data_IF_569387840562
#
_entry.id   IF_569387840562
#
_cell.length_a   1.000
_cell.length_b   1.000
_cell.length_c   1.000
_cell.angle_alpha   90.00
_cell.angle_beta   90.00
_cell.angle_gamma   90.00
#
_symmetry.space_group_name_H-M   'P 1'
#
loop_
_entity.id
_entity.type
_entity.pdbx_description
1 polymer ?
#
# COMPACT_ATOMS: atom_id res chain seq x y z
N UNK A 1 -23.50 6.48 -60.26
CA UNK A 1 -24.82 5.99 -59.78
C UNK A 1 -24.58 4.56 -59.24
N UNK A 2 -24.94 4.71 -57.49
CA UNK A 2 -25.42 3.26 -57.21
C UNK A 2 -24.25 1.92 -56.70
N UNK A 3 -23.61 2.01 -55.86
CA UNK A 3 -24.16 1.04 -54.57
C UNK A 3 -24.16 -0.03 -54.33
N UNK A 4 -22.88 -0.98 -54.21
CA UNK A 4 -23.06 -2.25 -53.99
C UNK A 4 -23.04 -2.16 -52.33
N UNK A 5 -24.50 -2.68 -51.89
CA UNK A 5 -24.60 -3.28 -50.70
C UNK A 5 -23.66 -4.72 -49.76
N UNK A 6 -22.44 -4.33 -49.46
CA UNK A 6 -22.15 -5.17 -48.93
C UNK A 6 -22.39 -5.01 -46.92
N UNK A 7 -23.26 -6.01 -47.03
CA UNK A 7 -23.47 -6.71 -45.07
C UNK A 7 -22.44 -6.73 -44.21
N UNK A 8 -21.94 -6.42 -43.70
CA UNK A 8 -20.97 -6.64 -42.36
C UNK A 8 -21.26 -7.84 -42.09
N UNK A 9 -20.14 -8.86 -41.79
CA UNK A 9 -20.52 -10.03 -41.45
C UNK A 9 -20.57 -9.97 -39.83
N UNK A 10 -21.01 -10.86 -39.44
CA UNK A 10 -21.05 -10.56 -37.77
C UNK A 10 -19.79 -10.93 -37.23
N UNK A 11 -19.07 -10.07 -36.23
CA UNK A 11 -17.85 -9.80 -35.86
C UNK A 11 -17.62 -11.20 -34.60
N UNK A 12 -16.79 -12.82 -35.57
CA UNK A 12 -16.80 -13.33 -34.42
C UNK A 12 -15.77 -13.17 -33.13
N UNK A 13 -16.73 -13.40 -32.20
CA UNK A 13 -15.40 -13.09 -31.09
C UNK A 13 -14.11 -13.58 -31.01
N UNK A 14 -12.72 -13.40 -30.58
CA UNK A 14 -12.06 -14.62 -30.00
C UNK A 14 -12.70 -15.51 -28.94
N UNK A 15 -11.45 -17.01 -29.26
CA UNK A 15 -11.84 -17.92 -28.47
C UNK A 15 -11.86 -17.31 -27.07
N UNK A 16 -12.52 -17.50 -25.98
CA UNK A 16 -12.55 -16.89 -24.83
C UNK A 16 -11.31 -17.90 -23.80
N UNK A 17 -10.34 -18.32 -24.15
CA UNK A 17 -9.62 -18.46 -23.45
C UNK A 17 -7.89 -17.92 -23.06
N UNK A 18 -8.03 -17.17 -21.82
CA UNK A 18 -7.14 -17.21 -21.03
C UNK A 18 -7.97 -17.14 -19.80
N UNK A 19 -8.09 -18.58 -19.49
CA UNK A 19 -9.24 -19.04 -17.86
C UNK A 19 -8.93 -17.99 -17.28
N UNK A 20 -9.97 -17.57 -16.50
CA UNK A 20 -10.18 -16.35 -15.33
C UNK A 20 -9.93 -17.78 -13.91
N UNK A 21 -9.37 -19.05 -14.31
CA UNK A 21 -9.24 -20.06 -13.11
C UNK A 21 -7.90 -19.27 -12.50
N UNK A 22 -6.79 -18.96 -13.12
CA UNK A 22 -5.90 -17.97 -12.76
C UNK A 22 -5.82 -17.03 -11.39
N UNK A 23 -6.92 -16.14 -11.50
CA UNK A 23 -7.27 -15.37 -10.51
C UNK A 23 -7.91 -16.08 -9.45
N UNK A 24 -8.37 -17.26 -9.18
CA UNK A 24 -8.94 -17.56 -8.33
C UNK A 24 -8.03 -17.90 -6.61
N UNK A 25 -8.26 -17.42 -5.55
CA UNK A 25 -7.24 -17.64 -4.24
C UNK A 25 -7.39 -19.67 -3.89
N UNK A 26 -6.64 -20.13 -3.95
CA UNK A 26 -7.03 -21.33 -3.47
C UNK A 26 -8.70 -21.89 -2.60
N UNK A 27 -9.12 -20.94 -2.26
CA UNK A 27 -10.64 -20.81 -1.94
C UNK A 27 -11.50 -20.35 -3.30
N UNK A 28 -10.79 -19.90 -3.95
CA UNK A 28 -11.56 -19.84 -5.04
C UNK A 28 -12.85 -18.79 -5.18
N UNK A 29 -12.67 -17.26 -4.48
CA UNK A 29 -13.97 -16.58 -4.08
C UNK A 29 -13.35 -15.22 -4.38
N UNK A 30 -14.85 -14.63 -4.66
CA UNK A 30 -14.85 -13.53 -4.78
C UNK A 30 -15.96 -12.57 -4.58
N UNK A 31 -15.95 -11.45 -3.86
CA UNK A 31 -17.44 -10.82 -3.02
C UNK A 31 -17.95 -9.58 -3.10
N UNK A 32 -19.19 -9.58 -3.88
CA UNK A 32 -19.32 -8.13 -4.25
C UNK A 32 -20.84 -7.65 -3.59
N UNK A 33 -21.38 -7.19 -2.57
CA UNK A 33 -22.61 -6.47 -2.50
C UNK A 33 -23.19 -8.01 -1.43
N UNK A 34 -23.81 -8.60 -2.01
CA UNK A 34 -25.01 -9.64 -1.87
C UNK A 34 -23.78 -11.10 -2.70
N UNK A 35 -23.55 -10.87 -3.50
CA UNK A 35 -23.44 -11.71 -4.90
C UNK A 35 -21.42 -12.18 -3.91
N UNK A 36 -22.08 -13.99 -4.34
CA UNK A 36 -20.37 -14.41 -3.84
C UNK A 36 -20.52 -15.19 -5.03
N UNK A 37 -18.82 -15.00 -6.04
CA UNK A 37 -18.59 -15.85 -7.07
C UNK A 37 -17.44 -16.76 -6.68
N UNK A 38 -18.22 -17.99 -6.60
CA UNK A 38 -17.06 -18.80 -6.40
C UNK A 38 -16.68 -20.02 -7.64
N UNK A 39 -16.11 -20.95 -7.18
CA UNK A 39 -15.26 -22.40 -8.36
C UNK A 39 -16.83 -22.64 -8.68
N UNK A 40 -18.28 -22.59 -8.47
CA UNK A 40 -19.14 -23.67 -7.97
C UNK A 40 -20.00 -22.48 -8.90
N UNK A 41 -20.17 -21.23 -9.37
CA UNK A 41 -21.00 -20.13 -10.04
C UNK A 41 -20.91 -19.18 -8.72
N UNK A 42 -22.16 -18.49 -9.00
CA UNK A 42 -22.94 -16.99 -8.52
C UNK A 42 -24.00 -17.31 -7.77
N UNK A 43 -23.18 -16.94 -6.44
CA UNK A 43 -24.40 -17.21 -5.37
C UNK A 43 -24.53 -15.73 -4.41
N UNK A 44 -25.81 -16.13 -4.39
CA UNK A 44 -26.43 -14.82 -3.25
C UNK A 44 -26.52 -15.15 -1.89
N UNK A 45 -25.66 -14.41 -0.94
CA UNK A 45 -25.36 -15.05 0.44
C UNK A 45 -26.56 -14.50 0.65
N UNK A 46 -27.69 -14.79 1.46
CA UNK A 46 -28.43 -14.54 2.62
C UNK A 46 -27.44 -14.59 3.79
N UNK A 47 -27.77 -13.54 4.64
CA UNK A 47 -27.15 -13.13 6.01
C UNK A 47 -27.71 -14.33 7.05
N UNK A 48 -26.81 -15.94 6.71
CA UNK A 48 -26.88 -16.79 8.02
C UNK A 48 -25.69 -17.49 7.71
N UNK A 49 -24.55 -17.45 7.75
CA UNK A 49 -23.59 -18.38 8.29
C UNK A 49 -22.47 -17.45 8.83
N UNK A 50 -21.59 -18.24 10.07
CA UNK A 50 -20.95 -17.98 11.09
C UNK A 50 -19.92 -17.04 10.80
N UNK A 51 -19.61 -15.54 10.76
CA UNK A 51 -18.74 -14.84 9.87
C UNK A 51 -17.34 -14.83 10.08
N UNK A 52 -16.33 -14.85 9.21
CA UNK A 52 -14.98 -14.87 9.19
C UNK A 52 -15.00 -14.20 10.94
N UNK A 53 -13.76 -15.16 11.15
CA UNK A 53 -13.37 -14.83 13.31
C UNK A 53 -13.07 -13.50 13.46
N UNK A 54 -13.56 -12.99 13.85
CA UNK A 54 -13.88 -11.16 14.16
C UNK A 54 -12.39 -10.66 14.03
N UNK A 55 -12.49 -8.96 13.73
CA UNK A 55 -11.12 -8.38 14.11
C UNK A 55 -10.64 -8.55 15.02
N UNK A 56 -9.12 -8.62 15.19
CA UNK A 56 -8.38 -9.34 16.38
C UNK A 56 -8.50 -8.31 17.11
N UNK A 57 -9.63 -7.96 18.31
CA UNK A 57 -9.95 -7.19 19.17
C UNK A 57 -8.51 -8.45 20.47
N UNK A 58 -8.12 -7.41 21.06
CA UNK A 58 -6.98 -8.04 22.25
C UNK A 58 -8.18 -8.03 23.39
N UNK A 59 -8.39 -9.29 23.96
CA UNK A 59 -9.24 -9.85 24.92
C UNK A 59 -9.20 -9.24 26.24
N UNK A 60 -8.09 -8.58 26.44
CA UNK A 60 -7.79 -7.24 27.33
C UNK A 60 -6.90 -6.09 26.75
N UNK A 61 -7.35 -5.21 26.94
CA UNK A 61 -6.49 -3.58 26.30
C UNK A 61 -4.66 -3.94 26.89
N UNK A 62 -4.36 -4.87 27.44
CA UNK A 62 -3.22 -4.47 28.02
C UNK A 62 -1.87 -5.84 27.14
N UNK A 63 -1.96 -5.48 25.75
CA UNK A 63 -0.90 -6.19 25.02
C UNK A 63 0.11 -6.13 26.06
N UNK A 64 1.29 -7.29 26.18
CA UNK A 64 2.26 -6.98 26.20
C UNK A 64 3.90 -7.53 25.44
N UNK A 65 4.73 -7.20 25.11
CA UNK A 65 5.79 -7.78 24.35
C UNK A 65 6.41 -9.06 25.06
N UNK A 66 5.99 -9.32 25.70
CA UNK A 66 6.40 -10.56 26.87
C UNK A 66 5.68 -12.08 26.96
N UNK A 67 4.03 -11.69 26.29
CA UNK A 67 2.96 -12.11 26.13
C UNK A 67 2.69 -13.02 24.63
N UNK A 68 3.97 -12.12 23.92
CA UNK A 68 4.49 -12.70 22.12
C UNK A 68 5.38 -13.39 22.05
N UNK A 69 5.06 -14.05 21.16
CA UNK A 69 5.97 -15.23 20.44
C UNK A 69 6.71 -14.72 19.21
N UNK A 70 7.44 -14.44 18.61
CA UNK A 70 8.13 -14.53 17.69
C UNK A 70 8.28 -15.29 16.57
N UNK A 71 7.72 -15.40 15.64
CA UNK A 71 7.42 -16.45 14.87
C UNK A 71 8.69 -16.04 13.24
N UNK A 72 8.59 -15.39 12.60
CA UNK A 72 9.52 -15.02 11.61
C UNK A 72 9.37 -13.52 11.58
N UNK A 73 10.89 -12.81 10.47
CA UNK A 73 10.77 -11.40 9.95
C UNK A 73 10.05 -11.46 9.08
N UNK A 74 8.97 -10.70 8.61
CA UNK A 74 8.42 -10.44 7.70
C UNK A 74 8.74 -9.45 6.54
N UNK A 75 9.23 -8.41 7.59
CA UNK A 75 9.67 -6.78 7.09
C UNK A 75 10.79 -6.24 6.93
N UNK A 76 12.07 -6.02 6.45
CA UNK A 76 13.00 -5.35 6.92
C UNK A 76 12.97 -4.20 5.63
N UNK A 77 12.61 -2.46 6.66
CA UNK A 77 12.37 -1.66 6.08
C UNK A 77 13.79 -0.24 6.30
N UNK A 78 13.31 0.60 5.63
CA UNK A 78 14.57 2.08 6.97
C UNK A 78 13.94 1.94 7.76
N UNK A 79 12.83 2.25 8.49
CA UNK A 79 12.10 2.60 9.54
C UNK A 79 12.45 1.45 10.53
N UNK A 80 12.88 0.25 10.35
CA UNK A 80 13.31 -0.79 11.14
C UNK A 80 13.01 -2.57 10.44
N UNK A 81 12.52 -3.12 12.00
CA UNK A 81 12.23 -4.44 11.18
C UNK A 81 10.92 -4.52 11.85
N UNK A 82 10.22 -5.93 10.95
CA UNK A 82 8.93 -6.06 11.12
C UNK A 82 9.04 -7.68 11.14
N UNK A 83 7.90 -8.21 12.46
CA UNK A 83 8.19 -9.67 12.64
C UNK A 83 6.60 -9.74 13.10
N UNK A 84 6.51 -11.05 12.27
CA UNK A 84 4.80 -11.41 12.80
C UNK A 84 5.67 -11.98 13.72
N UNK A 85 3.86 -12.15 15.21
CA UNK A 85 4.48 -12.32 15.98
C UNK A 85 2.97 -12.75 16.02
N UNK A 86 2.59 -14.09 17.50
CA UNK A 86 1.95 -14.72 17.91
C UNK A 86 1.71 -14.39 19.44
N UNK A 87 0.47 -14.08 19.59
CA UNK A 87 0.18 -13.76 21.07
C UNK A 87 -0.30 -15.30 21.60
N UNK A 88 0.61 -15.98 22.93
CA UNK A 88 0.77 -16.94 23.43
C UNK A 88 -0.59 -17.89 23.92
N UNK A 89 -1.62 -16.81 24.68
CA UNK A 89 -2.89 -17.46 25.08
C UNK A 89 -4.11 -17.20 24.50
N UNK A 90 -4.12 -16.34 23.41
CA UNK A 90 -4.78 -16.33 22.40
C UNK A 90 -4.22 -16.93 20.60
N UNK A 91 -3.90 -17.38 20.52
CA UNK A 91 -2.94 -17.52 19.24
C UNK A 91 -3.60 -16.58 18.42
N UNK A 92 -3.86 -15.55 18.79
CA UNK A 92 -3.72 -14.54 17.43
C UNK A 92 -2.37 -13.73 16.95
N UNK A 93 -2.42 -13.69 15.64
CA UNK A 93 -1.47 -12.92 14.78
C UNK A 93 -1.30 -11.61 14.36
N UNK A 94 0.05 -11.10 14.69
CA UNK A 94 -0.25 -9.31 14.91
C UNK A 94 1.73 -8.88 14.39
N UNK A 95 1.48 -7.98 13.70
CA UNK A 95 3.31 -7.73 13.19
C UNK A 95 3.19 -6.69 13.88
N UNK A 96 4.84 -7.10 14.45
CA UNK A 96 5.66 -6.47 15.40
C UNK A 96 6.44 -5.63 14.85
N UNK A 97 6.48 -4.04 14.58
CA UNK A 97 7.21 -3.45 13.99
C UNK A 97 8.49 -2.82 15.14
N UNK A 98 9.70 -2.60 15.28
CA UNK A 98 11.09 -2.53 16.14
C UNK A 98 11.39 -1.40 15.11
N UNK A 99 11.74 -0.19 16.29
CA UNK A 99 12.06 0.51 15.38
C UNK A 99 13.35 1.72 16.41
N UNK A 100 14.93 1.56 16.09
CA UNK A 100 15.47 1.85 16.94
C UNK A 100 15.82 3.50 16.19
N UNK A 101 16.19 3.81 17.90
CA UNK A 101 15.88 5.70 17.91
C UNK A 101 17.43 5.64 18.43
N UNK A 102 18.06 6.44 17.87
CA UNK A 102 19.69 6.74 18.80
C UNK A 102 19.62 8.66 18.70
N UNK A 103 18.60 8.52 19.77
CA UNK A 103 18.08 10.20 20.15
C UNK A 103 18.14 9.87 21.93
N UNK A 104 18.09 11.50 22.73
CA UNK A 104 17.85 10.59 23.99
C UNK A 104 16.15 10.40 24.59
N UNK A 105 16.43 9.57 25.71
CA UNK A 105 15.45 8.85 25.86
C UNK A 105 14.26 9.95 26.45
N UNK A 106 14.03 11.01 26.89
CA UNK A 106 12.81 11.87 27.33
C UNK A 106 12.08 11.87 25.59
N UNK A 107 13.16 12.49 24.55
CA UNK A 107 12.55 12.51 22.95
C UNK A 107 12.13 11.44 22.30
N UNK A 108 12.81 10.20 22.60
CA UNK A 108 12.20 8.75 22.60
C UNK A 108 10.46 8.26 22.99
N UNK A 109 10.83 8.64 23.77
CA UNK A 109 9.32 8.97 25.01
C UNK A 109 8.23 9.56 24.17
N UNK A 110 8.86 10.74 23.52
CA UNK A 110 7.28 11.71 23.80
C UNK A 110 7.19 11.08 21.69
N UNK A 111 8.70 10.27 21.10
CA UNK A 111 8.04 10.26 19.98
C UNK A 111 7.23 8.78 19.82
N UNK A 112 7.49 7.77 20.68
CA UNK A 112 6.78 6.64 21.17
C UNK A 112 4.90 6.85 21.46
N UNK A 113 4.45 7.99 22.19
CA UNK A 113 3.37 8.67 22.60
C UNK A 113 2.77 8.97 21.38
N UNK A 114 3.92 10.05 20.57
CA UNK A 114 2.81 10.83 19.15
C UNK A 114 2.37 9.74 18.33
N UNK A 115 3.29 8.61 18.06
CA UNK A 115 2.96 7.23 17.34
C UNK A 115 1.48 6.59 17.90
N UNK A 116 1.63 6.32 18.83
CA UNK A 116 0.29 5.77 19.39
C UNK A 116 -1.21 6.56 19.30
N UNK A 117 -1.18 7.92 19.47
CA UNK A 117 -2.09 8.87 19.34
C UNK A 117 -2.26 8.88 17.72
N UNK A 118 -1.32 8.61 16.44
CA UNK A 118 -1.30 8.98 15.73
C UNK A 118 -2.16 7.83 14.86
N UNK A 119 -1.39 6.55 15.09
CA UNK A 119 -1.88 5.21 15.06
C UNK A 119 -2.74 4.86 15.64
N UNK A 120 -3.23 5.14 16.38
CA UNK A 120 -4.78 5.02 17.31
C UNK A 120 -5.87 5.39 16.53
N UNK A 121 -6.41 4.65 15.50
CA UNK A 121 -7.43 4.75 14.26
C UNK A 121 -8.51 3.78 14.29
N UNK A 122 -9.32 3.83 14.37
CA UNK A 122 -10.44 3.12 14.07
C UNK A 122 -10.93 3.25 12.73
N UNK A 123 -10.22 3.67 11.44
CA UNK A 123 -10.55 3.97 10.11
C UNK A 123 -10.33 2.89 9.28
N UNK A 124 -11.10 1.80 8.75
CA UNK A 124 -10.88 0.81 8.01
C UNK A 124 -10.09 0.89 7.09
N UNK A 125 -9.25 1.80 6.48
CA UNK A 125 -8.52 1.72 5.39
C UNK A 125 -7.07 2.23 5.87
N UNK A 126 -6.98 2.42 7.47
CA UNK A 126 -5.24 2.20 7.86
C UNK A 126 -5.20 1.29 8.57
N UNK A 127 -3.64 0.38 8.75
CA UNK A 127 -3.66 -0.36 9.67
C UNK A 127 -3.78 -0.16 10.95
N UNK A 128 -4.41 -0.60 11.88
CA UNK A 128 -4.61 -0.51 13.45
C UNK A 128 -3.29 -0.90 13.99
N UNK A 129 -3.12 0.34 15.11
CA UNK A 129 -2.09 0.18 15.88
C UNK A 129 -2.74 -0.50 17.16
N UNK A 130 -2.38 -1.55 17.88
CA UNK A 130 -3.08 -1.90 19.27
C UNK A 130 -2.01 -1.49 20.23
N UNK A 131 -0.94 -1.51 20.18
CA UNK A 131 0.33 -1.05 21.64
C UNK A 131 1.44 -0.26 21.01
N UNK A 132 1.78 0.78 21.56
CA UNK A 132 2.74 0.57 21.48
C UNK A 132 4.13 0.68 23.18
N UNK A 133 5.32 0.45 22.38
CA UNK A 133 6.21 0.22 24.14
C UNK A 133 7.44 1.01 23.98
N UNK A 134 8.16 1.34 24.62
CA UNK A 134 9.60 1.87 24.81
C UNK A 134 10.53 1.68 25.89
N UNK A 135 11.50 0.76 25.75
CA UNK A 135 12.71 0.31 26.18
C UNK A 135 14.13 0.36 25.26
N UNK A 136 14.79 0.77 26.35
CA UNK A 136 16.60 0.89 25.70
C UNK A 136 16.70 1.58 24.21
N UNK A 137 16.00 2.74 23.75
CA UNK A 137 16.03 3.29 22.82
C UNK A 137 15.27 2.59 21.66
N UNK A 138 14.41 1.31 21.67
CA UNK A 138 13.59 0.60 21.00
C UNK A 138 12.20 1.23 21.26
N UNK A 139 11.66 1.60 20.08
CA UNK A 139 10.62 1.61 20.18
C UNK A 139 9.81 0.30 19.18
N UNK A 140 8.49 0.05 19.99
CA UNK A 140 8.00 -1.80 19.86
C UNK A 140 6.55 -1.38 19.67
N UNK A 141 6.25 -1.75 18.25
CA UNK A 141 4.53 -0.84 17.64
C UNK A 141 4.07 -2.64 17.39
N UNK A 142 3.28 -2.93 18.28
CA UNK A 142 2.23 -3.79 18.01
C UNK A 142 0.99 -3.32 16.96
N UNK A 143 1.02 -3.72 15.55
CA UNK A 143 -0.13 -3.55 14.63
C UNK A 143 -1.28 -4.81 13.87
N UNK A 144 -1.63 -4.57 13.75
CA UNK A 144 -2.97 -5.59 12.76
C UNK A 144 -1.66 -6.27 11.46
N UNK A 145 -2.10 -7.54 11.80
CA UNK A 145 -1.40 -8.14 10.37
C UNK A 145 -2.50 -8.37 9.43
N UNK A 146 -1.57 -8.13 8.51
CA UNK A 146 -2.35 -7.72 7.02
C UNK A 146 -1.57 -9.29 6.41
N UNK A 147 -2.51 -10.30 6.01
CA UNK A 147 -2.28 -11.50 6.05
C UNK A 147 -1.89 -12.03 4.61
N UNK A 148 -1.57 -11.25 3.70
CA UNK A 148 -1.57 -10.88 1.97
C UNK A 148 -0.10 -10.15 1.56
N UNK A 149 0.46 -9.69 3.09
CA UNK A 149 1.30 -8.96 2.45
C UNK A 149 1.08 -7.66 1.72
N UNK A 150 2.24 -7.04 1.40
CA UNK A 150 2.32 -5.39 0.79
C UNK A 150 1.62 -5.45 -0.81
N UNK A 151 1.53 -4.47 -1.08
CA UNK A 151 1.36 -4.22 -2.97
C UNK A 151 2.60 -4.47 -3.50
N UNK A 152 3.48 -4.24 -3.04
CA UNK A 152 4.98 -4.51 -3.69
C UNK A 152 5.46 -6.26 -3.66
N UNK A 153 5.03 -6.49 -2.91
CA UNK A 153 4.95 -8.45 -2.64
C UNK A 153 3.67 -9.09 -3.76
N UNK A 154 2.62 -8.41 -3.76
CA UNK A 154 1.57 -8.73 -4.92
C UNK A 154 2.11 -8.41 -6.11
N UNK A 155 2.49 -7.27 -6.52
CA UNK A 155 3.54 -6.66 -7.65
C UNK A 155 4.83 -7.67 -8.49
N UNK A 156 5.36 -8.13 -7.17
CA UNK A 156 6.09 -9.20 -7.60
C UNK A 156 6.21 -10.69 -8.23
N UNK A 157 4.57 -10.68 -7.43
CA UNK A 157 4.15 -12.25 -7.90
C UNK A 157 3.32 -12.33 -8.86
N UNK A 158 2.60 -11.29 -9.14
CA UNK A 158 1.57 -11.06 -10.17
C UNK A 158 2.19 -10.29 -12.13
N UNK A 159 3.43 -9.69 -11.47
CA UNK A 159 3.79 -8.14 -12.51
C UNK A 159 3.21 -7.65 -12.76
N UNK A 160 1.60 -7.29 -13.07
CA UNK A 160 0.70 -6.29 -13.35
C UNK A 160 -0.34 -6.69 -12.40
N UNK A 161 -1.20 -5.38 -11.93
CA UNK A 161 -2.59 -5.26 -11.57
C UNK A 161 -3.62 -4.73 -12.75
N UNK A 162 -4.60 -5.83 -12.83
CA UNK A 162 -5.85 -5.29 -13.72
C UNK A 162 -6.09 -4.07 -13.55
N UNK A 163 -6.75 -3.19 -14.27
CA UNK A 163 -7.25 -1.91 -14.01
C UNK A 163 -8.63 -1.83 -12.94
N UNK A 164 -9.36 -2.43 -13.16
CA UNK A 164 -10.23 -2.95 -12.55
C UNK A 164 -10.36 -3.07 -11.01
N UNK A 165 -9.03 -4.17 -10.75
CA UNK A 165 -8.84 -4.67 -9.26
C UNK A 165 -7.61 -2.88 -8.93
N UNK A 166 -7.19 -2.37 -9.58
CA UNK A 166 -6.76 -1.05 -9.41
C UNK A 166 -7.65 0.34 -8.94
N UNK A 167 -9.05 -0.03 -9.76
CA UNK A 167 -9.23 1.33 -9.48
C UNK A 167 -10.23 0.95 -7.43
N UNK A 168 -10.27 -0.26 -7.65
CA UNK A 168 -10.76 -1.06 -5.73
C UNK A 168 -10.16 -0.55 -5.05
N UNK A 169 -8.33 -1.02 -5.23
CA UNK A 169 -7.33 -0.15 -4.51
C UNK A 169 -7.53 0.93 -4.48
N UNK A 170 -7.48 1.94 -5.50
CA UNK A 170 -6.82 3.21 -5.42
C UNK A 170 -8.18 3.59 -4.36
N UNK A 171 -9.64 3.81 -4.74
CA UNK A 171 -10.38 3.97 -4.05
C UNK A 171 -10.54 3.85 -2.37
N UNK A 172 -10.01 2.72 -2.12
CA UNK A 172 -9.53 2.30 -0.58
C UNK A 172 -8.14 3.07 -0.08
N UNK A 173 -7.53 3.27 -0.99
CA UNK A 173 -6.55 4.54 -0.17
C UNK A 173 -6.60 5.47 -0.57
N UNK A 174 -7.25 5.89 -1.16
CA UNK A 174 -7.93 7.78 -1.11
C UNK A 174 -8.99 8.15 0.17
N UNK A 175 -9.69 6.40 0.34
CA UNK A 175 -10.17 6.51 1.93
C UNK A 175 -9.72 7.43 2.54
N UNK A 176 -8.48 6.21 3.06
CA UNK A 176 -7.37 6.00 3.84
C UNK A 176 -6.21 7.48 4.22
N UNK A 177 -6.10 8.36 2.73
CA UNK A 177 -5.71 9.54 2.58
C UNK A 177 -6.27 10.65 3.10
N UNK A 178 -7.95 10.68 2.74
CA UNK A 178 -8.35 11.54 3.00
C UNK A 178 -8.68 11.54 4.41
N UNK A 179 -8.77 10.57 4.89
CA UNK A 179 -9.05 10.23 6.43
C UNK A 179 -7.40 11.25 7.14
N UNK A 180 -6.27 10.34 6.84
CA UNK A 180 -5.47 11.13 7.24
C UNK A 180 -4.76 12.66 7.33
N UNK A 181 -5.20 13.14 6.20
CA UNK A 181 -5.32 14.69 5.37
C UNK A 181 -5.95 15.47 6.39
N UNK A 182 -7.24 15.29 6.22
CA UNK A 182 -8.73 16.35 6.63
C UNK A 182 -8.87 15.90 7.99
N UNK A 183 -9.03 14.56 8.44
CA UNK A 183 -9.32 14.40 10.11
C UNK A 183 -8.33 14.32 10.63
N UNK A 184 -6.77 13.96 10.85
CA UNK A 184 -5.77 13.80 11.53
C UNK A 184 -4.82 14.68 10.64
N UNK A 185 -4.98 15.54 10.22
CA UNK A 185 -3.95 16.58 9.53
C UNK A 185 -2.33 16.16 9.86
N UNK A 186 -2.24 14.54 9.31
CA UNK A 186 -0.71 14.06 8.95
C UNK A 186 -0.66 13.57 6.68
N UNK A 187 0.42 14.18 6.88
CA UNK A 187 1.17 13.78 5.53
C UNK A 187 1.52 12.33 5.84
N UNK A 188 1.29 11.17 4.81
CA UNK A 188 1.98 10.30 5.23
C UNK A 188 3.23 10.43 4.71
N UNK A 189 3.85 11.17 3.46
CA UNK A 189 5.43 11.49 3.13
C UNK A 189 6.23 10.37 2.67
N UNK A 190 5.61 8.94 2.79
CA UNK A 190 6.05 7.47 2.31
C UNK A 190 5.09 6.73 1.77
N UNK A 191 4.32 7.09 1.21
CA UNK A 191 3.31 6.27 0.26
C UNK A 191 4.51 5.50 -1.26
N UNK A 192 4.51 4.13 -1.10
CA UNK A 192 5.33 2.92 -2.02
C UNK A 192 4.06 2.25 -1.80
N UNK A 193 4.41 0.85 -3.29
CA UNK A 193 3.71 -0.10 -3.06
C UNK A 193 3.84 -1.04 -1.29
N UNK A 194 4.99 -0.85 -0.86
CA UNK A 194 6.18 -1.60 0.14
C UNK A 194 4.65 -1.32 1.47
N UNK A 195 4.16 0.09 1.51
CA UNK A 195 3.23 0.35 3.08
C UNK A 195 2.07 0.51 2.54
N UNK A 196 1.03 0.06 1.15
CA UNK A 196 -0.15 -0.53 0.97
C UNK A 196 -0.14 -2.03 1.75
N UNK A 197 -0.70 -2.79 2.84
CA UNK A 197 -1.04 -3.84 2.45
C UNK A 197 -2.28 -4.20 2.63
N UNK A 198 -2.39 -5.76 2.07
CA UNK A 198 -3.31 -6.11 1.80
C UNK A 198 -3.32 -7.52 2.59
N UNK A 199 -4.43 -7.96 2.66
CA UNK A 199 -5.61 -9.44 3.53
C UNK A 199 -6.00 -10.21 2.44
N UNK A 200 -6.38 -11.37 3.00
CA UNK A 200 -7.13 -12.35 2.30
C UNK A 200 -8.95 -12.01 2.49
N UNK A 201 -9.23 -10.98 3.25
CA UNK A 201 -10.57 -10.69 2.76
C UNK A 201 -10.80 -9.54 2.27
N UNK A 202 -9.26 -8.91 1.14
CA UNK A 202 -9.86 -8.04 -0.18
C UNK A 202 -9.72 -6.91 0.78
N UNK A 203 -8.86 -6.80 1.64
CA UNK A 203 -9.03 -5.35 2.41
C UNK A 203 -7.65 -4.79 1.89
N UNK A 204 -7.37 -4.05 1.92
CA UNK A 204 -6.14 -2.78 1.61
C UNK A 204 -6.28 -0.90 2.73
N UNK A 205 -5.10 -1.63 3.10
CA UNK A 205 -4.60 -0.42 4.37
C UNK A 205 -3.42 0.25 4.48
N UNK A 206 -3.44 1.45 4.59
CA UNK A 206 -2.03 2.17 4.32
C UNK A 206 -1.73 1.95 6.29
N UNK A 207 -0.33 1.59 5.92
CA UNK A 207 0.49 1.36 7.20
C UNK A 207 2.04 2.68 7.13
N UNK A 208 2.10 2.70 8.68
CA UNK A 208 3.73 3.35 8.15
C UNK A 208 3.63 5.22 7.97
N UNK A 209 2.16 5.76 8.08
CA UNK A 209 1.83 6.86 8.01
C UNK A 209 2.38 7.69 9.32
N UNK A 210 2.73 8.71 9.55
CA UNK A 210 3.38 9.26 11.12
C UNK A 210 4.39 8.64 11.44
N UNK A 211 4.80 7.74 10.89
CA UNK A 211 6.42 7.14 11.32
C UNK A 211 7.45 7.98 10.79
N UNK A 212 6.95 8.17 9.62
CA UNK A 212 7.97 8.75 8.55
C UNK A 212 7.89 10.42 9.03
N UNK A 213 7.34 11.10 9.77
CA UNK A 213 7.53 12.49 10.55
C UNK A 213 9.42 12.24 11.38
N UNK A 214 8.59 11.28 12.22
CA UNK A 214 9.77 11.27 13.01
C UNK A 214 11.15 10.62 12.59
N UNK A 215 10.97 9.71 12.13
CA UNK A 215 12.39 9.41 11.01
C UNK A 215 12.96 10.48 10.24
N UNK A 216 11.89 11.84 9.65
CA UNK A 216 12.60 12.89 8.84
C UNK A 216 12.91 14.30 10.25
N UNK A 217 12.48 14.14 11.50
CA UNK A 217 13.55 15.10 12.37
C UNK A 217 14.17 14.13 13.44
N UNK A 218 14.83 12.86 13.33
CA UNK A 218 15.54 12.43 13.92
C UNK A 218 17.24 12.22 12.55
N UNK A 219 17.49 13.32 12.85
CA UNK A 219 18.75 13.45 11.67
C UNK A 219 19.65 12.19 11.46
N UNK A 220 19.98 11.66 12.49
CA UNK A 220 20.27 10.40 12.10
C UNK A 220 20.13 8.85 11.50
N UNK A 221 18.93 9.89 11.20
CA UNK A 221 18.27 8.24 10.07
C UNK A 221 17.44 9.08 8.73
N UNK A 222 17.78 10.29 8.68
CA UNK A 222 17.48 10.66 7.74
C UNK A 222 18.70 10.75 6.38
N UNK A 223 20.16 10.71 6.69
CA UNK A 223 20.99 9.73 6.00
C UNK A 223 20.76 8.57 5.35
N UNK A 224 19.96 7.68 5.88
CA UNK A 224 19.65 6.47 5.22
C UNK A 224 18.92 6.37 4.27
N UNK A 225 17.97 7.23 4.05
CA UNK A 225 17.46 7.33 3.25
C UNK A 225 17.49 6.98 1.71
N UNK A 226 18.58 6.40 1.86
CA UNK A 226 18.80 5.85 -0.05
C UNK A 226 18.25 5.18 -0.79
N UNK A 227 16.59 4.80 -0.76
CA UNK A 227 15.65 3.95 -0.92
C UNK A 227 13.84 4.19 -1.38
N UNK A 228 13.95 5.65 -0.79
CA UNK A 228 12.63 6.27 -0.77
C UNK A 228 12.29 7.31 -1.67
N UNK A 229 13.55 7.77 -2.19
CA UNK A 229 12.95 8.76 -3.22
C UNK A 229 12.16 8.52 -4.59
N UNK A 230 12.13 7.40 -5.06
CA UNK A 230 11.80 7.63 -6.19
C UNK A 230 9.96 7.89 -6.50
N UNK A 231 9.72 8.02 -5.12
CA UNK A 231 7.89 8.17 -5.24
C UNK A 231 7.86 9.52 -4.83
N UNK A 232 9.24 10.06 -4.38
CA UNK A 232 8.49 11.32 -3.73
C UNK A 232 8.50 12.37 -4.91
N UNK A 233 7.53 14.14 -4.44
CA UNK A 233 7.43 14.86 -5.24
C UNK A 233 8.03 15.71 -5.99
N UNK A 234 7.91 16.53 -6.66
CA UNK A 234 8.70 17.31 -7.30
C UNK A 234 9.31 18.19 -6.35
N UNK A 235 8.16 19.02 -5.77
CA UNK A 235 7.91 20.07 -4.66
C UNK A 235 8.77 19.62 -3.50
N UNK A 236 9.02 18.14 -2.83
CA UNK A 236 9.49 18.12 -2.12
C UNK A 236 11.00 17.64 -2.30
N UNK A 237 11.06 17.23 -3.26
CA UNK A 237 12.75 17.27 -3.68
C UNK A 237 13.19 18.34 -3.85
N UNK A 238 12.70 19.69 -3.80
CA UNK A 238 13.08 20.62 -4.38
C UNK A 238 13.16 21.46 -3.15
N UNK A 239 12.84 21.03 -2.44
CA UNK A 239 12.80 21.66 -1.11
C UNK A 239 11.52 22.71 -0.71
N UNK A 240 10.49 22.93 -1.73
CA UNK A 240 9.55 23.77 -1.93
C UNK A 240 8.22 23.12 -0.33
N UNK A 241 7.63 24.15 -0.49
CA UNK A 241 5.75 24.00 0.42
C UNK A 241 5.51 22.24 -0.07
N UNK A 242 5.76 21.90 0.66
CA UNK A 242 5.18 20.68 -0.01
C UNK A 242 3.51 20.35 1.22
N UNK A 243 2.44 19.80 0.74
CA UNK A 243 1.03 19.32 1.27
C UNK A 243 0.89 18.38 1.46
N UNK A 244 -0.44 17.75 1.42
CA UNK A 244 -1.09 16.45 1.36
C UNK A 244 -1.13 16.22 0.00
N UNK A 245 -1.07 17.57 -0.96
CA UNK A 245 -0.83 16.90 -2.45
C UNK A 245 0.59 15.84 -2.69
N UNK A 246 1.95 15.68 -1.96
CA UNK A 246 2.66 15.26 -2.54
C UNK A 246 2.34 13.31 -2.52
N UNK A 247 1.71 13.60 -1.50
CA UNK A 247 1.05 12.04 -0.76
C UNK A 247 0.23 11.47 -2.18
N UNK A 248 -0.68 12.53 -2.81
CA UNK A 248 -1.39 11.89 -4.32
C UNK A 248 -0.61 11.91 -5.64
N UNK A 249 0.43 12.76 -5.38
CA UNK A 249 1.52 12.22 -6.43
C UNK A 249 2.48 10.97 -6.35
N UNK A 250 2.47 10.29 -5.38
CA UNK A 250 3.50 9.15 -4.71
C UNK A 250 2.36 8.55 -5.10
N UNK A 251 0.73 8.61 -4.98
CA UNK A 251 -0.08 7.26 -5.30
C UNK A 251 -0.23 7.37 -6.71
N UNK A 252 -0.51 8.43 -7.92
CA UNK A 252 -0.06 8.24 -9.00
C UNK A 252 0.96 7.49 -9.59
N UNK A 253 2.31 7.81 -9.40
CA UNK A 253 3.37 6.45 -9.52
C UNK A 253 3.09 5.36 -8.97
N UNK A 254 2.63 4.83 -7.98
CA UNK A 254 2.45 3.41 -7.40
C UNK A 254 1.42 2.75 -8.59
N UNK A 255 -0.01 3.67 -8.71
CA UNK A 255 -1.00 3.28 -9.88
C UNK A 255 -0.37 2.65 -10.65
N UNK A 256 0.51 3.64 -11.36
CA UNK A 256 1.14 3.37 -13.20
C UNK A 256 2.21 2.33 -12.88
N UNK A 257 2.95 1.99 -11.63
CA UNK A 257 3.65 0.86 -11.77
C UNK A 257 2.94 -0.61 -11.45
N UNK A 258 1.74 -0.35 -11.22
CA UNK A 258 1.02 -1.74 -10.70
C UNK A 258 0.24 -2.13 -11.76
N UNK A 259 0.13 -1.15 -12.83
CA UNK A 259 -0.78 -0.78 -13.79
C UNK A 259 0.08 -1.33 -15.31
N UNK A 260 1.80 -0.75 -15.30
CA UNK A 260 2.45 -1.65 -16.21
C UNK A 260 3.47 -1.98 -15.58
N UNK A 261 3.87 -2.68 -14.55
CA UNK A 261 4.75 -3.84 -14.13
C UNK A 261 6.06 -3.42 -13.59
N UNK A 262 6.35 -2.05 -13.93
CA UNK A 262 7.91 -0.66 -13.99
C UNK A 262 7.06 0.31 -13.32
N UNK A 263 8.42 0.48 -12.73
CA UNK A 263 8.07 1.90 -12.01
C UNK A 263 8.38 2.95 -13.62
N UNK A 264 7.54 4.27 -13.66
CA UNK A 264 7.27 4.69 -14.22
C UNK A 264 8.10 5.67 -15.02
N UNK A 265 9.06 5.90 -14.03
CA UNK A 265 10.48 6.89 -15.00
C UNK A 265 11.20 6.12 -15.34
N UNK A 266 11.66 6.02 -16.81
CA UNK A 266 12.71 5.15 -17.67
C UNK A 266 14.19 5.89 -17.26
N UNK A 267 15.55 5.17 -17.25
CA UNK A 267 16.53 5.76 -17.75
C UNK A 267 16.47 6.32 -19.20
N UNK A 268 17.65 7.19 -19.06
CA UNK A 268 17.81 8.03 -20.52
C UNK A 268 18.04 6.64 -21.64
N UNK A 269 17.41 6.69 -22.76
CA UNK A 269 17.51 5.75 -23.93
C UNK A 269 19.09 4.86 -23.97
N UNK A 270 20.04 5.47 -23.56
CA UNK A 270 21.79 5.04 -24.37
C UNK A 270 21.79 4.23 -22.86
N UNK A 271 21.41 3.87 -21.72
CA UNK A 271 21.64 3.84 -20.22
C UNK A 271 20.66 2.45 -20.32
N UNK A 272 21.34 1.07 -19.73
CA UNK A 272 21.12 -0.16 -18.79
C UNK A 272 20.07 0.06 -17.73
N UNK A 273 19.85 1.38 -17.05
CA UNK A 273 19.97 1.29 -15.65
C UNK A 273 20.16 3.06 -14.96
N UNK A 274 19.61 3.12 -14.20
CA UNK A 274 20.07 4.76 -13.25
C UNK A 274 21.20 4.73 -12.84
N UNK A 275 22.22 5.51 -13.21
CA UNK A 275 23.76 5.47 -12.72
C UNK A 275 23.83 6.17 -11.26
N UNK A 276 22.55 6.67 -10.76
CA UNK A 276 22.77 6.89 -9.44
C UNK A 276 21.15 7.41 -9.13
N UNK A 277 20.76 7.77 -7.80
CA UNK A 277 19.35 8.17 -7.07
C UNK A 277 19.35 9.85 -7.53
N UNK A 278 20.42 10.53 -7.75
CA UNK A 278 20.54 11.62 -8.06
C UNK A 278 20.01 12.01 -9.56
N UNK A 279 20.03 10.74 -10.25
CA UNK A 279 19.59 10.68 -12.10
C UNK A 279 17.86 10.51 -12.02
N UNK A 280 17.45 10.07 -11.20
CA UNK A 280 16.41 9.69 -11.09
C UNK A 280 15.53 10.94 -10.47
N UNK A 281 15.78 11.17 -9.41
CA UNK A 281 15.78 12.59 -8.65
C UNK A 281 15.44 13.87 -9.73
N UNK A 282 16.59 13.99 -10.64
CA UNK A 282 16.75 14.91 -11.26
C UNK A 282 15.44 14.91 -12.05
N UNK A 283 15.36 13.27 -12.92
CA UNK A 283 14.39 13.02 -13.71
C UNK A 283 13.05 13.55 -13.57
N UNK A 284 12.62 13.44 -12.13
CA UNK A 284 11.39 13.44 -11.56
C UNK A 284 11.22 15.12 -11.73
N UNK A 285 12.03 15.93 -11.40
CA UNK A 285 11.81 17.14 -11.05
C UNK A 285 11.92 18.37 -12.51
N UNK A 286 12.50 17.33 -13.38
CA UNK A 286 13.10 18.28 -15.00
C UNK A 286 12.28 17.53 -15.95
N UNK A 287 11.83 16.29 -16.18
CA UNK A 287 11.04 15.60 -16.89
C UNK A 287 9.51 15.94 -16.51
N UNK A 288 8.37 15.83 -17.84
CA UNK A 288 6.96 15.77 -17.78
C UNK A 288 6.41 14.71 -16.46
N UNK A 289 5.63 14.84 -15.96
CA UNK A 289 5.07 13.59 -15.30
C UNK A 289 4.49 12.33 -16.01
N UNK A 290 4.83 11.10 -15.97
CA UNK A 290 4.71 10.21 -16.21
C UNK A 290 3.00 10.15 -16.84
N UNK A 291 2.58 9.15 -17.86
CA UNK A 291 1.07 9.40 -18.18
C UNK A 291 0.94 7.65 -18.03
N UNK A 292 -0.66 7.58 -18.35
CA UNK A 292 -0.84 6.13 -18.56
C UNK A 292 -0.61 5.80 -20.03
N UNK A 293 -0.49 4.75 -20.75
CA UNK A 293 0.21 4.19 -22.35
C UNK A 293 -1.86 4.26 -22.73
N UNK A 294 -2.07 5.25 -23.71
CA UNK A 294 -3.56 5.16 -24.07
C UNK A 294 -3.87 4.25 -24.81
N UNK A 295 -2.91 3.59 -25.33
CA UNK A 295 -3.38 1.93 -26.24
C UNK A 295 -3.57 1.03 -25.12
N UNK A 296 -3.06 1.08 -23.79
CA UNK A 296 -3.33 -0.22 -22.95
C UNK A 296 -4.35 -0.02 -22.37
N UNK A 297 -4.53 1.13 -21.67
CA UNK A 297 -5.68 1.65 -20.53
C UNK A 297 -6.81 2.53 -20.85
N UNK A 298 -7.68 2.54 -19.80
CA UNK A 298 -9.39 3.45 -20.64
C UNK A 298 -8.73 4.86 -20.28
N UNK A 299 -9.44 5.46 -21.43
CA UNK A 299 -9.20 6.62 -21.48
C UNK A 299 -9.70 7.59 -19.83
N UNK A 300 -10.50 6.54 -18.85
CA UNK A 300 -11.19 7.12 -17.37
C UNK A 300 -10.01 7.16 -16.86
N UNK A 301 -8.33 6.14 -16.60
CA UNK A 301 -7.71 5.20 -15.99
C UNK A 301 -6.66 6.69 -16.28
N UNK A 302 -6.41 6.48 -18.07
CA UNK A 302 -5.33 7.59 -18.07
C UNK A 302 -5.90 9.44 -17.90
N UNK A 303 -6.75 9.71 -18.15
CA UNK A 303 -7.54 11.11 -17.68
C UNK A 303 -7.29 10.96 -15.60
N UNK A 304 -7.13 9.96 -15.05
CA UNK A 304 -7.23 9.97 -13.58
C UNK A 304 -5.43 9.93 -13.34
N UNK A 305 -4.80 9.72 -14.22
CA UNK A 305 -3.15 9.35 -13.76
C UNK A 305 -3.08 11.03 -14.01
N UNK A 306 -3.32 11.53 -15.39
CA UNK A 306 -3.28 12.44 -15.80
C UNK A 306 -3.29 14.25 -14.74
N UNK A 307 -4.09 13.64 -13.77
CA UNK A 307 -4.49 14.61 -12.62
C UNK A 307 -3.34 14.52 -11.28
N UNK A 308 -2.53 15.43 -11.15
CA UNK A 308 -1.32 15.61 -10.48
C UNK A 308 -1.70 16.61 -9.62
#
# INVERSE_FOLDING_TARGET
MNRGSLCPNPICLPPLEQSISKFLTQSGTFKDGDLRVNKDGIQTVSLSEPGAPPPIEPLDNQLSLADLEVIKVIGKGSSGNVQLVKHKLTQQFFALKVIQLNTEESTCRAISQELRINLSSQCPYLVSCYQSFYHNGLVSIILEFMDGGSLADLLKKVGKVPENMLSAICKRVLRGLCYIHHERRIIHRDLKPSNLLINHRGEVKITDFGVSKILTSTSSLANSFVGTYPYMSPERISGSLYSNKSDIWSLGLVLLECATGKFPYTPPEHKKGWSSVYELVDAIVENPPPCAPSNLFSPEFCSFISQW
#
